data_IF_141120398560
#
_entry.id   IF_141120398560
#
_cell.length_a   1.000
_cell.length_b   1.000
_cell.length_c   1.000
_cell.angle_alpha   90.00
_cell.angle_beta   90.00
_cell.angle_gamma   90.00
#
_symmetry.space_group_name_H-M   'P 1'
#
loop_
_entity.id
_entity.type
_entity.pdbx_description
1 polymer ?
#
# COMPACT_ATOMS: atom_id res chain seq x y z
N UNK A 1 -33.08 -9.35 -33.31
CA UNK A 1 -33.00 -8.45 -32.50
C UNK A 1 -32.73 -8.34 -30.77
N UNK A 2 -33.38 -8.87 -29.89
CA UNK A 2 -33.45 -9.14 -28.81
C UNK A 2 -32.03 -9.98 -27.67
N UNK A 3 -31.81 -10.86 -28.99
CA UNK A 3 -30.79 -11.84 -28.39
C UNK A 3 -29.36 -10.80 -28.41
N UNK A 4 -28.88 -10.50 -29.38
CA UNK A 4 -27.95 -9.68 -29.20
C UNK A 4 -27.51 -8.85 -28.47
N UNK A 5 -28.71 -7.70 -27.84
CA UNK A 5 -28.99 -6.89 -27.09
C UNK A 5 -28.43 -7.13 -25.39
N UNK A 6 -28.98 -8.86 -25.24
CA UNK A 6 -29.04 -9.65 -24.11
C UNK A 6 -27.47 -9.73 -23.81
N UNK A 7 -27.08 -10.34 -24.66
CA UNK A 7 -25.35 -11.11 -24.67
C UNK A 7 -24.66 -9.75 -24.63
N UNK A 8 -24.70 -8.59 -25.02
CA UNK A 8 -23.90 -7.67 -25.14
C UNK A 8 -24.15 -7.01 -23.46
N UNK A 9 -25.65 -6.82 -23.32
CA UNK A 9 -25.75 -6.39 -21.71
C UNK A 9 -25.04 -7.38 -20.94
N UNK A 10 -25.11 -8.68 -20.52
CA UNK A 10 -24.76 -9.61 -19.90
C UNK A 10 -23.13 -9.24 -19.83
N UNK A 11 -22.31 -9.50 -21.04
CA UNK A 11 -21.12 -9.14 -21.81
C UNK A 11 -20.38 -7.96 -21.09
N UNK A 12 -21.00 -6.76 -20.99
CA UNK A 12 -20.79 -5.45 -20.42
C UNK A 12 -20.88 -5.42 -18.80
N UNK A 13 -21.80 -5.82 -18.33
CA UNK A 13 -22.31 -6.05 -16.81
C UNK A 13 -21.02 -7.10 -16.42
N UNK A 14 -20.26 -8.49 -16.91
CA UNK A 14 -19.22 -9.17 -16.55
C UNK A 14 -17.85 -8.21 -16.60
N UNK A 15 -18.13 -7.62 -17.73
CA UNK A 15 -16.73 -6.50 -17.98
C UNK A 15 -16.42 -5.89 -16.60
N UNK A 16 -17.29 -4.48 -16.65
CA UNK A 16 -17.89 -3.48 -15.32
C UNK A 16 -17.73 -4.35 -13.91
N UNK A 17 -18.34 -5.35 -13.95
CA UNK A 17 -17.52 -6.64 -12.43
C UNK A 17 -16.41 -6.68 -12.32
N UNK A 18 -15.42 -7.14 -13.68
CA UNK A 18 -14.16 -7.41 -13.58
C UNK A 18 -13.47 -6.12 -13.42
N UNK A 19 -13.38 -4.95 -14.00
CA UNK A 19 -12.99 -3.92 -13.67
C UNK A 19 -13.62 -3.20 -12.18
N UNK A 20 -14.36 -3.48 -11.12
CA UNK A 20 -14.34 -3.31 -10.07
C UNK A 20 -14.15 -3.99 -9.38
N UNK A 21 -13.52 -5.48 -9.86
CA UNK A 21 -13.12 -6.17 -8.71
C UNK A 21 -11.55 -6.21 -9.14
N UNK A 22 -11.05 -5.54 -10.18
CA UNK A 22 -9.48 -5.53 -10.31
C UNK A 22 -9.39 -4.19 -8.92
N UNK A 23 -10.18 -2.90 -9.69
CA UNK A 23 -9.89 -2.07 -8.92
C UNK A 23 -10.25 -1.82 -7.62
N UNK A 24 -10.72 -2.89 -6.87
CA UNK A 24 -11.56 -3.23 -5.03
C UNK A 24 -9.76 -3.96 -4.86
N UNK A 25 -9.67 -5.13 -5.54
CA UNK A 25 -8.56 -5.80 -4.92
C UNK A 25 -6.74 -4.88 -4.88
N UNK A 26 -6.65 -4.15 -6.14
CA UNK A 26 -5.98 -2.85 -5.81
C UNK A 26 -5.81 -1.73 -4.87
N UNK A 27 -6.82 -1.69 -4.47
CA UNK A 27 -7.30 -0.76 -3.32
C UNK A 27 -7.40 -1.34 -1.69
N UNK A 28 -7.36 -2.59 -1.66
CA UNK A 28 -6.75 -3.52 -0.99
C UNK A 28 -5.38 -3.41 -0.22
N UNK A 29 -4.76 -4.02 -1.47
CA UNK A 29 -2.93 -4.03 -1.85
C UNK A 29 -2.46 -3.02 -0.96
N UNK A 30 -2.71 -1.84 -1.56
CA UNK A 30 -2.42 -0.19 -1.24
C UNK A 30 -2.89 -0.07 0.23
N UNK A 31 -3.95 0.01 0.86
CA UNK A 31 -4.06 -0.08 2.21
C UNK A 31 -3.45 -0.99 3.27
N UNK A 32 -2.89 -2.01 2.27
CA UNK A 32 -1.88 -3.26 3.40
C UNK A 32 -0.70 -2.79 3.09
N UNK A 33 -0.44 -1.88 1.95
CA UNK A 33 1.41 -1.58 1.60
C UNK A 33 0.94 -0.18 2.87
N UNK A 34 0.18 0.44 2.55
CA UNK A 34 0.45 1.34 3.69
C UNK A 34 0.36 1.08 5.09
N UNK A 35 -0.11 -0.11 5.44
CA UNK A 35 -0.36 -0.49 6.95
C UNK A 35 1.38 -1.12 7.25
N UNK A 36 2.09 -1.15 5.86
CA UNK A 36 3.31 -2.20 6.11
C UNK A 36 4.35 -1.08 6.38
N UNK A 37 3.93 0.09 5.45
CA UNK A 37 4.94 1.08 5.89
C UNK A 37 4.85 1.79 6.92
N UNK A 38 4.13 1.65 8.06
CA UNK A 38 3.43 2.44 8.88
C UNK A 38 4.51 1.62 10.37
N UNK A 39 4.13 0.01 9.92
CA UNK A 39 4.84 -0.94 11.02
C UNK A 39 6.11 -0.55 11.04
N UNK A 40 7.14 -0.25 9.52
CA UNK A 40 8.14 -0.31 9.33
C UNK A 40 8.74 0.88 9.73
N UNK A 41 8.13 1.93 10.01
CA UNK A 41 8.14 3.54 11.06
C UNK A 41 8.28 3.42 12.09
N UNK A 42 6.96 2.33 12.78
CA UNK A 42 7.25 2.26 14.33
C UNK A 42 8.21 1.52 14.73
N UNK A 43 8.81 0.54 13.98
CA UNK A 43 10.16 -0.58 14.33
C UNK A 43 10.77 0.54 14.28
N UNK A 44 11.17 1.48 13.45
CA UNK A 44 12.80 2.38 13.32
C UNK A 44 12.29 3.11 14.35
N UNK A 45 11.55 3.78 15.04
CA UNK A 45 11.30 4.73 15.94
C UNK A 45 11.45 3.74 17.29
N UNK A 46 11.05 2.66 17.53
CA UNK A 46 11.26 1.94 18.71
C UNK A 46 12.81 1.55 18.77
N UNK A 47 13.38 0.83 17.71
CA UNK A 47 14.43 0.70 17.87
C UNK A 47 15.57 2.21 18.19
N UNK A 48 15.49 2.96 17.68
CA UNK A 48 15.99 4.08 18.53
C UNK A 48 15.57 4.48 19.92
N UNK A 49 14.14 4.42 19.94
CA UNK A 49 14.17 4.73 21.27
C UNK A 49 14.62 3.75 22.45
N UNK A 50 14.91 2.37 21.90
CA UNK A 50 15.55 1.39 22.84
C UNK A 50 17.44 1.02 22.91
N UNK A 51 17.83 1.87 21.84
CA UNK A 51 19.06 2.08 21.88
C UNK A 51 19.60 3.07 22.44
N UNK A 52 19.01 4.56 22.71
CA UNK A 52 19.04 5.41 23.08
C UNK A 52 18.82 5.62 24.77
N UNK A 53 17.64 5.15 25.37
CA UNK A 53 16.89 4.94 26.68
C UNK A 53 17.44 5.30 27.60
N UNK A 54 18.94 4.56 27.89
CA UNK A 54 19.75 3.96 28.85
C UNK A 54 20.46 5.22 29.05
N UNK A 55 21.15 6.00 27.60
CA UNK A 55 21.98 7.22 27.32
C UNK A 55 20.66 8.25 28.08
N UNK A 56 19.78 8.26 27.62
CA UNK A 56 18.89 9.53 28.15
C UNK A 56 18.47 9.17 30.05
N UNK A 57 18.67 7.71 30.09
CA UNK A 57 18.40 7.95 31.64
C UNK A 57 19.77 8.46 32.28
N UNK A 58 20.65 8.64 31.83
CA UNK A 58 22.51 8.98 31.97
C UNK A 58 22.26 10.84 31.93
N UNK A 59 21.40 10.98 31.00
CA UNK A 59 21.56 12.71 30.80
C UNK A 59 20.42 13.59 31.82
N UNK A 60 19.50 12.78 32.63
CA UNK A 60 18.56 12.73 33.56
C UNK A 60 19.14 12.98 34.69
N UNK A 61 19.71 12.23 35.14
CA UNK A 61 20.81 12.00 36.21
C UNK A 61 22.25 12.74 36.38
N UNK A 62 22.62 13.57 35.33
CA UNK A 62 23.73 14.59 35.33
C UNK A 62 23.49 15.42 36.13
N UNK A 63 24.76 15.76 36.43
CA UNK A 63 24.96 17.16 37.05
C UNK A 63 24.95 18.42 36.42
N UNK A 64 25.73 18.26 35.38
CA UNK A 64 25.70 19.43 33.95
C UNK A 64 25.35 18.63 32.90
N UNK A 65 23.60 18.60 32.66
CA UNK A 65 22.81 18.54 31.63
C UNK A 65 23.00 19.30 30.51
N UNK A 66 23.56 20.25 30.73
CA UNK A 66 23.63 21.12 29.11
C UNK A 66 24.89 20.73 28.51
N UNK A 67 25.82 20.47 29.43
CA UNK A 67 27.21 19.64 28.70
C UNK A 67 26.94 18.24 28.06
N UNK A 68 26.19 17.70 29.18
CA UNK A 68 26.24 16.09 28.38
C UNK A 68 25.16 16.21 27.60
N UNK A 69 24.34 16.80 27.26
CA UNK A 69 23.30 17.30 26.08
C UNK A 69 24.12 17.58 24.90
N UNK A 70 25.07 18.76 25.02
CA UNK A 70 25.31 18.62 23.68
C UNK A 70 26.74 17.99 23.50
N UNK A 71 26.93 16.78 24.76
CA UNK A 71 28.12 15.90 23.84
C UNK A 71 27.24 14.74 22.98
N UNK A 72 26.17 14.77 23.65
CA UNK A 72 25.20 13.66 23.07
C UNK A 72 24.15 13.91 22.53
N UNK A 73 24.18 15.05 21.54
CA UNK A 73 22.92 16.20 21.30
C UNK A 73 22.29 15.22 20.57
N UNK A 74 23.42 14.22 19.46
CA UNK A 74 22.59 13.62 18.19
C UNK A 74 21.74 12.89 18.19
N UNK A 75 22.25 11.79 19.43
CA UNK A 75 21.68 10.45 20.11
C UNK A 75 20.39 10.92 20.50
N UNK A 76 20.51 12.17 21.66
CA UNK A 76 19.59 12.51 22.80
C UNK A 76 18.07 12.73 21.74
N UNK A 77 18.67 13.53 20.70
CA UNK A 77 17.58 14.46 19.86
C UNK A 77 16.66 12.93 19.03
N UNK A 78 17.84 11.93 18.37
CA UNK A 78 16.97 11.30 17.70
C UNK A 78 15.94 10.20 19.03
N UNK A 79 16.31 9.81 20.25
CA UNK A 79 15.66 9.65 21.09
C UNK A 79 14.18 10.35 21.88
N UNK A 80 14.50 11.83 21.74
CA UNK A 80 13.19 12.33 21.80
C UNK A 80 12.29 12.37 20.41
N UNK A 81 13.02 12.84 19.54
CA UNK A 81 11.91 12.14 18.66
C UNK A 81 11.09 11.19 18.58
N UNK A 82 12.08 9.97 18.70
CA UNK A 82 11.35 8.69 18.36
C UNK A 82 10.46 8.77 19.78
N UNK A 83 10.57 8.96 20.80
CA UNK A 83 9.27 8.90 22.13
C UNK A 83 8.43 9.71 21.24
N UNK A 84 8.31 11.10 21.40
CA UNK A 84 7.55 12.01 20.27
C UNK A 84 6.19 11.25 19.70
N UNK A 85 6.76 10.77 18.41
CA UNK A 85 6.44 9.89 17.36
C UNK A 85 5.22 8.65 18.07
N UNK A 86 6.44 7.79 18.58
CA UNK A 86 5.35 6.34 19.43
C UNK A 86 4.39 6.98 19.99
N UNK A 87 4.19 8.21 20.94
CA UNK A 87 3.42 8.62 21.65
C UNK A 87 2.51 8.59 20.75
N UNK A 88 2.24 9.86 19.77
CA UNK A 88 1.55 10.27 19.02
C UNK A 88 0.65 9.09 18.20
N UNK A 89 1.21 7.88 17.86
CA UNK A 89 0.69 6.88 17.23
C UNK A 89 0.65 6.23 18.07
N UNK A 90 0.43 5.99 19.62
CA UNK A 90 -0.12 5.01 20.46
C UNK A 90 -1.36 6.14 21.05
N UNK A 91 -1.17 7.10 20.83
CA UNK A 91 -2.72 8.10 21.26
C UNK A 91 -2.56 8.05 22.85
N UNK A 92 -1.02 7.94 23.91
CA UNK A 92 -1.13 7.58 25.30
C UNK A 92 -1.43 6.54 25.61
N UNK A 93 -1.71 5.40 25.02
CA UNK A 93 -1.84 4.03 25.39
C UNK A 93 -0.16 3.75 25.68
N UNK A 94 0.02 2.31 26.15
CA UNK A 94 0.89 1.38 26.42
C UNK A 94 2.16 0.99 25.05
N UNK A 95 2.91 1.69 24.71
CA UNK A 95 3.50 1.31 23.14
C UNK A 95 3.46 -0.39 23.10
N UNK A 96 4.02 -0.88 21.99
CA UNK A 96 3.85 -2.18 21.34
C UNK A 96 5.14 -2.74 22.08
N UNK A 97 5.66 -3.78 22.29
CA UNK A 97 7.22 -4.46 21.60
C UNK A 97 7.15 -4.28 20.50
N UNK A 98 8.43 -4.63 20.67
CA UNK A 98 9.24 -4.76 19.24
C UNK A 98 8.83 -5.89 18.72
N UNK A 99 8.70 -6.76 19.53
CA UNK A 99 8.32 -8.49 18.90
C UNK A 99 7.06 -8.50 18.17
N UNK A 100 5.99 -7.60 18.74
CA UNK A 100 4.64 -7.25 18.81
C UNK A 100 4.39 -6.81 17.11
N UNK A 101 5.35 -5.57 16.65
CA UNK A 101 5.43 -5.19 15.34
C UNK A 101 6.24 -6.17 14.24
N UNK A 102 7.03 -7.00 14.80
CA UNK A 102 7.56 -8.24 13.56
C UNK A 102 6.69 -8.57 13.15
N UNK A 103 5.93 -9.20 14.48
CA UNK A 103 4.66 -9.75 14.03
C UNK A 103 3.25 -9.62 13.00
N UNK A 104 3.36 -8.44 13.62
CA UNK A 104 2.21 -7.80 12.26
C UNK A 104 2.84 -7.35 10.81
N UNK A 105 4.26 -6.93 11.27
CA UNK A 105 4.88 -7.01 9.67
C UNK A 105 4.54 -8.23 8.97
N UNK A 106 4.91 -9.10 9.56
CA UNK A 106 5.04 -10.64 8.84
C UNK A 106 3.76 -11.00 8.30
N UNK A 107 2.16 -10.73 9.35
CA UNK A 107 1.09 -10.63 8.84
C UNK A 107 0.86 -9.72 7.65
N UNK A 108 1.07 -8.67 7.76
CA UNK A 108 0.81 -7.64 6.59
C UNK A 108 1.77 -7.94 5.16
N UNK A 109 2.90 -8.50 5.33
CA UNK A 109 3.39 -8.35 4.49
C UNK A 109 3.01 -10.41 3.65
N UNK A 110 2.88 -11.31 4.48
CA UNK A 110 1.93 -12.39 3.73
C UNK A 110 0.65 -11.82 3.45
N UNK A 111 -0.01 -11.26 3.59
CA UNK A 111 -1.66 -10.63 3.31
C UNK A 111 -1.15 -9.87 2.09
N UNK A 112 -0.53 -9.21 2.00
CA UNK A 112 0.57 -8.35 0.63
C UNK A 112 0.49 -9.15 -0.35
N UNK A 113 1.07 -10.43 -0.09
CA UNK A 113 1.61 -11.09 -1.68
C UNK A 113 -0.21 -11.87 -1.71
N UNK A 114 -0.92 -12.30 -0.86
CA UNK A 114 -1.97 -13.24 -1.42
C UNK A 114 -2.63 -11.68 -2.36
N UNK A 115 -3.10 -10.51 -1.61
CA UNK A 115 -3.67 -9.46 -2.27
C UNK A 115 -2.76 -9.18 -4.03
N UNK A 116 -1.77 -9.62 -3.79
CA UNK A 116 -1.09 -9.33 -4.81
C UNK A 116 -1.11 -10.08 -6.29
N UNK A 117 -1.26 -11.32 -5.65
CA UNK A 117 -1.77 -12.50 -6.38
C UNK A 117 -3.36 -13.06 -6.66
N UNK A 118 -3.96 -11.67 -6.11
CA UNK A 118 -5.38 -11.80 -5.97
C UNK A 118 -5.61 -10.42 -7.17
N UNK A 119 -5.20 -9.61 -6.99
CA UNK A 119 -5.19 -8.09 -8.20
C UNK A 119 -5.06 -8.78 -9.13
N UNK A 120 -3.27 -9.87 -9.32
CA UNK A 120 -2.61 -10.42 -10.89
C UNK A 120 -3.87 -10.98 -11.42
N UNK A 121 -4.81 -12.15 -11.20
CA UNK A 121 -5.64 -12.53 -11.12
C UNK A 121 -6.71 -11.78 -11.94
N UNK A 122 -7.23 -10.90 -11.21
CA UNK A 122 -8.24 -10.23 -11.48
C UNK A 122 -7.63 -9.10 -12.72
N UNK A 123 -7.20 -8.66 -12.61
CA UNK A 123 -6.07 -7.95 -14.18
C UNK A 123 -6.19 -8.79 -15.11
N UNK A 124 -5.55 -10.13 -14.91
CA UNK A 124 -5.37 -11.00 -16.17
C UNK A 124 -6.97 -11.58 -16.76
N UNK A 125 -7.84 -11.76 -15.59
CA UNK A 125 -9.53 -11.39 -16.62
C UNK A 125 -9.98 -10.34 -16.97
N UNK A 126 -9.94 -9.22 -16.28
CA UNK A 126 -10.58 -8.08 -17.10
C UNK A 126 -9.86 -7.61 -18.21
N UNK A 127 -8.41 -8.12 -18.68
CA UNK A 127 -7.78 -7.84 -19.54
C UNK A 127 -8.48 -8.81 -20.94
N UNK A 128 -8.83 -10.26 -20.05
CA UNK A 128 -9.36 -11.39 -21.41
C UNK A 128 -10.58 -11.16 -22.09
N UNK A 129 -11.19 -10.03 -20.82
CA UNK A 129 -13.05 -9.30 -21.68
C UNK A 129 -12.59 -8.55 -22.14
N UNK A 130 -11.92 -7.38 -22.13
CA UNK A 130 -11.51 -6.90 -23.05
C UNK A 130 -11.07 -7.04 -24.16
N UNK A 131 -10.45 -8.19 -24.12
CA UNK A 131 -10.09 -9.05 -25.18
C UNK A 131 -11.17 -9.63 -26.34
N UNK A 132 -11.98 -9.56 -25.54
CA UNK A 132 -13.23 -10.24 -26.07
C UNK A 132 -14.44 -9.47 -26.08
N UNK A 133 -14.31 -8.14 -25.36
CA UNK A 133 -15.02 -7.14 -25.95
C UNK A 133 -14.73 -6.91 -27.41
N UNK A 134 -13.42 -6.36 -28.13
CA UNK A 134 -12.74 -5.83 -28.80
C UNK A 134 -13.24 -6.95 -30.15
N UNK A 135 -13.12 -8.12 -30.18
CA UNK A 135 -14.06 -9.20 -30.85
C UNK A 135 -14.93 -8.67 -30.92
N UNK A 136 -15.81 -8.83 -30.33
CA UNK A 136 -17.08 -8.46 -30.22
C UNK A 136 -17.42 -7.54 -31.10
N UNK A 137 -17.17 -6.36 -31.13
CA UNK A 137 -17.10 -4.70 -31.61
C UNK A 137 -16.71 -5.19 -33.10
N UNK A 138 -15.45 -6.38 -33.44
CA UNK A 138 -14.86 -6.75 -34.78
C UNK A 138 -16.01 -7.40 -35.57
N UNK A 139 -16.83 -8.05 -34.98
CA UNK A 139 -17.70 -9.15 -35.65
C UNK A 139 -19.11 -8.67 -35.49
N UNK A 140 -19.08 -7.23 -34.81
CA UNK A 140 -20.57 -6.41 -34.80
C UNK A 140 -20.39 -5.14 -35.91
N UNK A 141 -19.35 -5.10 -36.50
CA UNK A 141 -18.86 -3.93 -37.41
C UNK A 141 -18.38 -2.58 -36.99
N UNK A 142 -18.41 -2.57 -36.11
CA UNK A 142 -17.67 -1.05 -34.89
C UNK A 142 -16.50 -1.18 -35.51
N UNK A 143 -15.89 -0.50 -36.79
CA UNK A 143 -14.17 -0.53 -36.90
C UNK A 143 -13.85 0.80 -37.21
N UNK A 144 -14.75 1.83 -36.91
CA UNK A 144 -14.30 2.95 -36.96
C UNK A 144 -13.21 3.73 -35.57
N UNK A 145 -13.61 3.32 -34.98
CA UNK A 145 -13.10 3.70 -33.40
C UNK A 145 -11.78 3.10 -33.69
N UNK A 146 -11.33 1.87 -33.95
CA UNK A 146 -10.14 1.08 -33.59
C UNK A 146 -9.28 1.81 -35.05
N UNK A 147 -9.54 2.35 -36.15
CA UNK A 147 -8.72 2.88 -37.18
C UNK A 147 -8.00 4.05 -36.61
N UNK A 148 -8.95 4.43 -36.56
CA UNK A 148 -8.30 5.97 -35.87
C UNK A 148 -6.97 6.37 -34.69
N UNK A 149 -7.77 5.21 -33.93
CA UNK A 149 -6.42 5.03 -32.63
C UNK A 149 -5.50 4.18 -33.12
N UNK A 150 -5.50 3.55 -34.27
CA UNK A 150 -3.56 2.93 -34.84
C UNK A 150 -3.26 4.21 -35.27
N UNK A 151 -4.06 5.01 -35.97
CA UNK A 151 -3.85 6.22 -36.87
C UNK A 151 -2.81 6.97 -36.04
N UNK A 152 -3.37 7.61 -34.72
CA UNK A 152 -2.68 7.93 -34.19
C UNK A 152 -1.28 7.57 -33.29
N UNK A 153 -1.27 6.51 -33.22
CA UNK A 153 0.03 5.32 -32.57
C UNK A 153 0.88 5.77 -34.04
N UNK A 154 0.49 5.43 -34.70
CA UNK A 154 1.74 5.69 -36.09
C UNK A 154 2.48 7.09 -36.45
N UNK A 155 1.74 8.15 -36.13
CA UNK A 155 2.27 9.42 -36.50
C UNK A 155 2.97 9.88 -35.31
N UNK A 156 3.09 9.10 -33.96
CA UNK A 156 3.57 9.65 -32.49
C UNK A 156 5.26 8.94 -33.05
#
# INVERSE_FOLDING_TARGET
>A
MGSEMCIRDSFNAALTNAENQTSLARKKMKDTEQQLKNVNEQIHFTGQYLAYKDLYAQYRKSHNRNKFYEEHKAELSLYETALRVLKEKSNGQKLPSMKSFYQEKDRLTELREVQRSDFYSHRDQERELRTVDANIDMILGKKPEQEHHIEKEQNL
#
